data_IF_816398959529
#
_entry.id   IF_816398959529
#
_cell.length_a   1.000
_cell.length_b   1.000
_cell.length_c   1.000
_cell.angle_alpha   90.00
_cell.angle_beta   90.00
_cell.angle_gamma   90.00
#
_symmetry.space_group_name_H-M   'P 1'
#
loop_
_entity.id
_entity.type
_entity.pdbx_description
1 polymer ?
#
# COMPACT_ATOMS: atom_id res chain seq x y z
N UNK A 1 26.39 6.60 9.50
CA UNK A 1 24.31 6.50 9.01
C UNK A 1 24.38 6.15 8.02
N UNK A 2 24.05 4.96 7.64
CA UNK A 2 23.35 4.47 6.55
C UNK A 2 21.94 4.74 5.66
N UNK A 3 22.01 5.43 4.64
CA UNK A 3 20.69 5.32 4.14
C UNK A 3 20.55 4.04 3.29
N UNK A 4 19.28 3.48 3.87
CA UNK A 4 19.12 2.74 3.01
C UNK A 4 18.25 2.85 1.39
N UNK A 5 18.84 2.86 0.69
CA UNK A 5 18.82 3.15 -0.86
C UNK A 5 17.42 3.18 -1.41
N UNK A 6 17.01 4.25 -1.85
CA UNK A 6 16.04 4.66 -2.80
C UNK A 6 15.72 3.43 -4.02
N UNK A 7 16.47 2.26 -3.70
CA UNK A 7 16.35 1.24 -5.03
C UNK A 7 15.93 0.04 -4.68
N UNK A 8 14.41 0.00 -4.56
CA UNK A 8 14.07 -0.98 -4.76
C UNK A 8 13.07 -1.33 -5.97
N UNK A 9 14.28 -1.79 -7.06
CA UNK A 9 13.51 -2.27 -8.45
C UNK A 9 11.98 -1.82 -8.83
N UNK A 10 12.21 -1.05 -9.95
CA UNK A 10 11.07 -0.71 -10.66
C UNK A 10 11.03 -1.80 -11.55
N UNK A 11 11.17 -3.67 -11.21
CA UNK A 11 10.24 -3.96 -12.60
C UNK A 11 9.22 -3.90 -12.12
N UNK A 12 8.27 -2.36 -13.27
CA UNK A 12 7.23 -3.02 -14.30
C UNK A 12 7.43 -4.46 -14.78
N UNK A 13 6.34 -5.25 -14.86
CA UNK A 13 5.98 -6.23 -15.61
C UNK A 13 5.40 -5.52 -17.26
N UNK A 14 5.80 -6.18 -18.21
CA UNK A 14 5.16 -5.81 -19.70
C UNK A 14 3.59 -5.66 -19.47
N UNK A 15 3.00 -6.01 -18.78
CA UNK A 15 1.53 -6.24 -18.64
C UNK A 15 1.18 -4.61 -17.88
N UNK A 16 2.11 -4.00 -17.14
CA UNK A 16 1.81 -3.03 -15.74
C UNK A 16 2.29 -2.07 -16.83
N UNK A 17 3.17 -2.07 -17.54
CA UNK A 17 3.59 -0.72 -18.38
C UNK A 17 2.39 -0.62 -19.46
N UNK A 18 1.87 -1.71 -20.07
CA UNK A 18 0.81 -1.56 -21.21
C UNK A 18 -0.51 -0.60 -20.32
N UNK A 19 -0.78 -1.26 -19.22
CA UNK A 19 -1.73 -0.31 -18.35
C UNK A 19 -1.38 0.92 -18.12
N UNK A 20 0.05 1.27 -17.88
CA UNK A 20 0.08 2.68 -17.79
C UNK A 20 0.04 3.50 -18.86
N UNK A 21 0.37 2.87 -20.17
CA UNK A 21 0.23 3.45 -21.39
C UNK A 21 -1.31 3.70 -21.85
N UNK A 22 -2.05 2.90 -21.78
CA UNK A 22 -3.13 3.20 -21.81
C UNK A 22 -3.71 4.18 -20.94
N UNK A 23 -3.43 3.91 -19.73
CA UNK A 23 -3.81 5.27 -18.65
C UNK A 23 -3.05 6.82 -19.38
N UNK A 24 -2.04 6.87 -19.62
CA UNK A 24 -1.74 7.87 -20.04
C UNK A 24 -2.95 8.45 -21.26
N UNK A 25 -2.66 7.95 -22.15
CA UNK A 25 -3.87 8.05 -23.43
C UNK A 25 -5.09 8.78 -22.69
N UNK A 26 -5.82 8.15 -21.84
CA UNK A 26 -6.93 8.13 -21.33
C UNK A 26 -6.92 9.61 -20.64
N UNK A 27 -5.77 9.98 -20.30
CA UNK A 27 -5.76 11.11 -19.68
C UNK A 27 -5.95 12.64 -20.27
N UNK A 28 -5.37 12.23 -21.82
CA UNK A 28 -5.97 13.40 -22.85
C UNK A 28 -7.58 13.79 -22.85
N UNK A 29 -7.86 12.34 -23.05
CA UNK A 29 -9.54 12.52 -23.14
C UNK A 29 -10.29 12.95 -22.00
N UNK A 30 -10.34 12.18 -21.07
CA UNK A 30 -10.81 12.27 -19.80
C UNK A 30 -10.47 13.75 -18.79
N UNK A 31 -9.14 14.35 -18.83
CA UNK A 31 -9.41 15.80 -17.61
C UNK A 31 -8.91 16.79 -18.54
N UNK A 32 -9.12 17.69 -17.82
CA UNK A 32 -8.40 19.44 -18.38
C UNK A 32 -6.87 19.19 -18.01
N UNK A 33 -6.12 19.82 -18.66
CA UNK A 33 -4.97 19.84 -18.37
C UNK A 33 -4.49 21.18 -17.23
N UNK A 34 -4.86 20.84 -16.10
CA UNK A 34 -5.21 22.15 -15.33
C UNK A 34 -4.72 21.68 -14.30
N UNK A 35 -3.96 22.09 -12.88
CA UNK A 35 -3.15 21.84 -11.79
C UNK A 35 -4.47 21.22 -10.77
N UNK A 36 -5.50 21.79 -10.73
CA UNK A 36 -6.71 21.50 -10.32
C UNK A 36 -7.22 19.62 -10.51
N UNK A 37 -6.62 19.63 -11.61
CA UNK A 37 -6.90 17.63 -11.70
C UNK A 37 -6.18 16.83 -11.31
N UNK A 38 -4.90 17.33 -10.60
CA UNK A 38 -4.02 16.81 -9.60
C UNK A 38 -3.90 15.37 -9.00
N UNK A 39 -5.20 15.82 -8.23
CA UNK A 39 -5.75 15.19 -7.22
C UNK A 39 -6.38 13.72 -7.58
N UNK A 40 -7.66 14.36 -8.48
CA UNK A 40 -8.84 12.80 -9.51
C UNK A 40 -8.02 12.17 -10.03
N UNK A 41 -6.44 12.89 -11.30
CA UNK A 41 -5.91 12.06 -11.73
C UNK A 41 -5.16 10.97 -11.17
N UNK A 42 -4.53 11.53 -9.91
CA UNK A 42 -3.43 10.72 -9.12
C UNK A 42 -4.72 9.48 -8.66
N UNK A 43 -5.60 10.05 -8.03
CA UNK A 43 -6.52 8.91 -7.53
C UNK A 43 -7.13 7.87 -8.71
N UNK A 44 -7.58 8.17 -9.87
CA UNK A 44 -7.86 7.23 -11.04
C UNK A 44 -6.50 6.42 -11.18
N UNK A 45 -5.21 7.21 -11.47
CA UNK A 45 -4.72 6.21 -11.77
C UNK A 45 -3.55 4.85 -10.78
N UNK A 46 -4.27 5.51 -8.94
CA UNK A 46 -4.03 4.55 -8.21
C UNK A 46 -5.09 3.78 -8.36
N UNK A 47 -6.31 3.62 -8.78
CA UNK A 47 -7.48 2.74 -9.17
C UNK A 47 -7.27 1.84 -9.85
N UNK A 48 -6.67 2.24 -11.49
CA UNK A 48 -6.57 1.66 -12.39
C UNK A 48 -5.16 0.57 -12.06
N UNK A 49 -4.24 0.88 -11.42
CA UNK A 49 -2.95 0.44 -11.20
C UNK A 49 -2.54 -0.18 -9.72
N UNK A 50 -3.52 0.17 -9.00
CA UNK A 50 -3.27 -0.46 -7.76
C UNK A 50 -1.84 0.77 -6.83
N UNK A 51 -1.20 1.51 -7.72
CA UNK A 51 -0.57 2.31 -6.96
C UNK A 51 -0.09 3.00 -8.04
N UNK A 52 1.20 4.08 -7.32
CA UNK A 52 1.49 5.00 -8.61
C UNK A 52 2.73 4.75 -8.59
N UNK A 53 3.40 4.44 -9.64
CA UNK A 53 4.65 4.15 -10.33
C UNK A 53 5.10 5.39 -10.60
N UNK A 54 6.89 5.36 -10.63
CA UNK A 54 7.09 6.42 -10.72
C UNK A 54 6.85 7.25 -12.26
N UNK A 55 7.11 6.22 -13.22
CA UNK A 55 7.15 6.25 -14.53
C UNK A 55 5.18 6.89 -14.55
N UNK A 56 4.26 6.39 -13.75
CA UNK A 56 2.89 7.30 -13.92
C UNK A 56 2.70 8.88 -13.75
N UNK A 57 3.40 8.63 -12.34
CA UNK A 57 3.92 10.30 -11.60
C UNK A 57 4.35 11.55 -12.67
N UNK A 58 5.49 10.77 -13.52
CA UNK A 58 6.03 11.62 -14.86
C UNK A 58 5.48 11.73 -16.01
N UNK A 59 4.85 10.87 -16.31
CA UNK A 59 3.51 11.23 -17.80
C UNK A 59 2.68 12.28 -16.87
N UNK A 60 2.00 12.25 -15.37
CA UNK A 60 0.79 13.03 -15.15
C UNK A 60 1.89 14.66 -15.17
N UNK A 61 2.56 14.70 -14.59
CA UNK A 61 3.53 16.39 -14.52
C UNK A 61 4.13 16.70 -16.00
N UNK A 62 4.08 15.48 -16.81
CA UNK A 62 4.45 16.04 -18.30
C UNK A 62 2.79 16.23 -18.66
N UNK A 63 1.94 15.85 -18.65
CA UNK A 63 0.48 16.18 -19.13
C UNK A 63 -0.10 17.82 -18.48
N UNK A 64 0.13 17.62 -16.90
CA UNK A 64 -0.45 18.95 -16.73
C UNK A 64 0.72 20.17 -16.36
N UNK A 65 1.80 19.34 -16.98
CA UNK A 65 2.98 20.85 -17.43
C UNK A 65 3.01 21.54 -16.04
N UNK A 66 3.37 20.37 -14.97
CA UNK A 66 4.23 20.73 -13.68
C UNK A 66 5.33 20.25 -13.53
N UNK A 67 5.86 21.00 -12.46
CA UNK A 67 7.62 19.82 -12.08
C UNK A 67 6.99 18.49 -11.39
N UNK A 68 7.67 17.33 -12.06
CA UNK A 68 8.05 16.34 -10.96
C UNK A 68 8.09 16.31 -9.44
N UNK A 69 8.35 17.30 -8.82
CA UNK A 69 8.69 17.61 -7.49
C UNK A 69 7.31 18.05 -6.80
N UNK A 70 6.58 19.14 -7.73
CA UNK A 70 4.66 19.07 -6.72
C UNK A 70 4.27 17.79 -6.95
N UNK A 71 4.35 17.02 -8.13
CA UNK A 71 3.67 15.28 -7.76
C UNK A 71 3.71 14.77 -6.59
N UNK A 72 5.30 14.57 -6.55
CA UNK A 72 5.85 13.95 -5.40
C UNK A 72 5.34 14.63 -3.91
N UNK A 73 5.47 16.19 -3.99
CA UNK A 73 4.69 16.82 -2.45
C UNK A 73 3.67 16.18 -2.49
N UNK A 74 2.54 16.18 -3.92
CA UNK A 74 1.13 15.98 -3.03
C UNK A 74 1.44 14.38 -2.80
N UNK A 75 1.91 13.48 -3.59
CA UNK A 75 1.88 12.21 -3.49
C UNK A 75 1.80 11.75 -1.65
N UNK A 76 3.46 12.84 -1.58
CA UNK A 76 3.34 11.95 -0.12
C UNK A 76 3.10 12.87 0.93
N UNK A 77 2.28 13.76 0.81
CA UNK A 77 1.51 14.89 1.53
C UNK A 77 0.31 13.62 1.96
N UNK A 78 -0.56 13.36 1.08
CA UNK A 78 -1.38 12.45 1.25
C UNK A 78 -1.42 10.96 1.75
N UNK A 79 -1.80 10.71 2.87
CA UNK A 79 -1.78 9.30 3.09
C UNK A 79 -2.35 8.30 2.96
N UNK A 80 -3.57 8.55 2.08
CA UNK A 80 -4.42 7.57 0.61
C UNK A 80 -3.47 7.16 -0.37
N UNK A 81 -2.76 8.01 -0.66
CA UNK A 81 -1.37 7.43 -2.22
C UNK A 81 -0.74 6.48 -1.94
N UNK A 82 -0.29 5.57 -2.71
CA UNK A 82 0.67 4.16 -2.56
C UNK A 82 1.48 4.34 -3.44
N UNK A 83 2.42 4.57 -3.01
CA UNK A 83 3.77 4.61 -3.86
C UNK A 83 4.45 3.04 -4.16
N UNK A 84 4.04 2.10 -3.19
CA UNK A 84 4.60 0.78 -3.43
C UNK A 84 3.71 -0.24 -3.87
N UNK A 85 3.85 -1.46 -5.04
CA UNK A 85 2.93 -2.10 -5.70
C UNK A 85 2.17 -3.09 -3.95
N UNK A 86 0.53 -2.75 -4.15
CA UNK A 86 0.06 -3.61 -2.96
C UNK A 86 0.67 -5.17 -2.87
N UNK A 87 0.46 -5.81 -1.89
CA UNK A 87 0.16 -7.24 -1.91
C UNK A 87 -0.92 -7.63 -2.00
N UNK A 88 -0.87 -9.24 -2.25
CA UNK A 88 -1.86 -10.02 -1.89
C UNK A 88 -2.99 -9.72 -1.27
N UNK A 89 -2.58 -9.68 0.25
CA UNK A 89 -3.18 -9.52 1.31
C UNK A 89 -2.56 -7.96 2.29
N UNK A 90 -3.28 -6.89 2.42
CA UNK A 90 -3.08 -5.76 2.56
C UNK A 90 -3.33 -6.12 4.35
N UNK A 91 -2.41 -5.66 5.23
CA UNK A 91 -2.55 -5.51 6.43
C UNK A 91 -2.16 -3.68 7.29
N UNK A 92 -3.48 -3.77 7.75
CA UNK A 92 -2.96 -1.87 8.57
C UNK A 92 -3.78 -2.44 9.80
N UNK A 93 -2.65 -1.66 10.46
CA UNK A 93 -2.45 -1.69 11.66
C UNK A 93 -3.37 -0.65 12.50
N UNK A 94 -4.01 -0.58 13.30
CA UNK A 94 -4.88 1.11 13.62
C UNK A 94 -4.00 1.36 14.79
N UNK A 95 -3.36 2.45 14.66
CA UNK A 95 -2.67 3.86 15.66
C UNK A 95 -3.42 5.17 16.44
N UNK A 96 -4.86 4.67 16.06
CA UNK A 96 -5.13 5.40 17.35
C UNK A 96 -5.25 5.50 18.49
N UNK A 97 -6.06 6.82 18.90
CA UNK A 97 -5.45 6.14 20.68
C UNK A 97 -5.73 5.65 21.61
N UNK A 98 -7.25 4.80 21.69
CA UNK A 98 -7.20 3.24 22.35
C UNK A 98 -6.49 2.25 21.83
N UNK A 99 -6.06 2.57 20.59
CA UNK A 99 -5.40 1.53 20.06
C UNK A 99 -3.33 1.52 21.02
N UNK A 100 -2.80 2.84 20.47
CA UNK A 100 -1.82 3.14 20.86
C UNK A 100 -1.74 2.99 22.77
N UNK A 101 -2.63 3.11 22.91
CA UNK A 101 -2.35 2.90 24.51
C UNK A 101 -2.14 1.08 24.99
N UNK A 102 -3.24 1.31 24.21
CA UNK A 102 -3.57 -0.85 24.62
C UNK A 102 -2.26 -1.84 23.80
N UNK A 103 -1.50 -0.85 23.10
CA UNK A 103 -0.44 -1.86 22.69
C UNK A 103 -0.08 -2.06 21.26
N UNK A 104 -0.94 -1.28 20.44
CA UNK A 104 -1.21 -1.58 19.03
C UNK A 104 0.30 -1.07 18.18
N UNK A 105 1.39 -0.41 19.10
CA UNK A 105 2.73 -0.53 18.87
C UNK A 105 3.53 -1.80 18.76
N UNK A 106 2.85 -2.30 19.87
CA UNK A 106 3.45 -3.71 20.15
C UNK A 106 3.27 -4.68 19.10
N UNK A 107 2.08 -4.53 18.47
CA UNK A 107 1.00 -5.60 17.53
C UNK A 107 1.90 -4.91 16.23
N UNK A 108 2.37 -3.58 15.95
CA UNK A 108 3.08 -3.04 14.90
C UNK A 108 4.33 -4.22 14.13
N UNK A 109 5.11 -3.86 15.78
CA UNK A 109 6.29 -4.22 15.62
C UNK A 109 6.53 -5.91 15.60
N UNK A 110 5.17 -6.48 16.20
CA UNK A 110 5.29 -7.80 15.56
C UNK A 110 4.87 -8.54 14.20
N UNK A 111 4.19 -7.23 13.71
CA UNK A 111 3.94 -7.48 11.76
C UNK A 111 5.31 -7.31 11.12
N UNK A 112 6.36 -6.03 12.01
CA UNK A 112 7.70 -6.08 11.24
C UNK A 112 8.32 -7.10 11.11
N UNK A 113 8.69 -7.49 12.63
CA UNK A 113 9.28 -8.55 12.71
C UNK A 113 9.21 -9.69 11.83
N UNK A 114 7.94 -10.22 12.13
CA UNK A 114 7.46 -11.48 10.89
C UNK A 114 7.64 -11.27 9.70
N UNK A 115 7.33 -10.11 9.09
CA UNK A 115 7.33 -9.91 7.82
C UNK A 115 8.62 -9.42 7.19
N UNK A 116 9.02 -8.89 7.82
CA UNK A 116 10.71 -7.98 7.87
C UNK A 116 10.84 -7.20 6.62
N UNK A 117 9.64 -6.65 7.03
CA UNK A 117 9.86 -4.69 5.85
C UNK A 117 8.92 -4.07 7.29
N UNK A 118 8.71 -2.50 7.21
CA UNK A 118 8.25 -1.57 7.37
C UNK A 118 7.75 -0.80 7.35
N UNK A 119 6.68 0.01 7.76
CA UNK A 119 5.30 0.64 7.66
C UNK A 119 5.63 0.86 6.26
N UNK A 120 4.10 0.53 5.38
CA UNK A 120 4.13 1.73 3.95
C UNK A 120 5.00 0.32 2.75
N UNK A 121 5.54 -0.66 3.05
CA UNK A 121 6.24 -1.45 2.68
C UNK A 121 5.56 -2.94 1.85
N UNK A 122 5.59 -3.27 1.00
CA UNK A 122 5.22 -4.35 0.38
C UNK A 122 6.40 -5.55 0.86
N UNK A 123 5.90 -6.91 1.03
CA UNK A 123 7.27 -7.83 1.06
C UNK A 123 7.57 -8.27 -0.25
N UNK A 124 9.04 -8.92 -0.42
CA UNK A 124 9.48 -8.83 -1.85
C UNK A 124 9.08 -9.99 -2.69
N UNK A 125 7.97 -10.68 -1.79
CA UNK A 125 7.45 -12.25 -2.30
C UNK A 125 5.84 -11.27 -2.67
N UNK A 126 5.86 -10.31 -2.68
CA UNK A 126 4.01 -9.50 -3.05
C UNK A 126 3.19 -10.13 -2.86
N UNK A 127 3.48 -10.58 -1.50
CA UNK A 127 2.20 -11.27 -0.78
C UNK A 127 1.61 -10.40 0.15
N UNK A 128 2.28 -9.62 1.13
CA UNK A 128 1.78 -8.85 2.38
C UNK A 128 2.32 -7.34 2.23
N UNK A 129 1.79 -6.43 2.15
CA UNK A 129 1.94 -4.96 2.40
C UNK A 129 1.20 -4.48 4.17
N UNK A 130 2.04 -3.82 4.40
CA UNK A 130 2.18 -3.73 6.07
C UNK A 130 1.88 -2.03 6.04
N UNK A 131 1.01 -1.61 6.77
CA UNK A 131 0.59 -0.23 6.72
C UNK A 131 -0.60 0.47 7.89
N UNK A 132 -0.21 1.21 8.24
CA UNK A 132 -0.82 1.97 9.68
C UNK A 132 -2.33 3.05 9.27
N UNK A 133 -3.04 2.93 9.72
CA UNK A 133 -4.42 3.51 9.91
C UNK A 133 -4.78 4.69 11.13
N UNK A 134 -5.09 5.62 11.20
CA UNK A 134 -5.46 6.37 12.23
C UNK A 134 -6.27 6.07 13.24
N UNK A 135 -7.26 5.63 12.75
CA UNK A 135 -8.60 5.49 13.26
C UNK A 135 -9.36 4.47 12.62
N UNK A 136 -9.73 3.03 13.27
CA UNK A 136 -11.06 1.93 12.29
C UNK A 136 -11.94 2.51 13.10
N UNK A 137 -12.46 3.36 14.28
CA UNK A 137 -13.82 2.80 15.02
C UNK A 137 -14.19 2.34 15.78
N UNK A 138 -13.11 1.24 15.95
CA UNK A 138 -13.66 0.05 16.67
C UNK A 138 -12.79 -0.29 17.98
N UNK A 139 -12.50 0.72 18.45
CA UNK A 139 -11.91 1.47 20.11
C UNK A 139 -12.46 0.34 20.89
N UNK A 140 -13.71 -0.41 21.01
CA UNK A 140 -14.26 -1.64 21.88
C UNK A 140 -13.47 -3.04 21.82
N UNK A 141 -12.89 -2.99 20.79
CA UNK A 141 -11.93 -4.26 20.58
C UNK A 141 -10.12 -3.69 20.55
N UNK A 142 -10.18 -2.94 20.74
CA UNK A 142 -8.54 -2.61 20.92
C UNK A 142 -8.21 -3.49 21.78
N UNK A 143 -6.25 -3.55 21.06
CA UNK A 143 -5.76 -3.56 19.64
C UNK A 143 -6.72 -3.96 18.30
N UNK A 144 -6.38 -3.38 17.40
CA UNK A 144 -7.47 -3.36 16.03
C UNK A 144 -5.96 -3.95 14.84
N UNK A 145 -6.65 -4.87 14.01
CA UNK A 145 -5.83 -4.92 12.40
C UNK A 145 -6.63 -4.89 11.66
N UNK A 146 -6.51 -4.35 10.02
CA UNK A 146 -7.65 -4.63 9.39
C UNK A 146 -6.73 -5.56 8.43
N UNK A 147 -7.63 -6.78 7.59
CA UNK A 147 -6.51 -7.75 6.80
C UNK A 147 -7.33 -7.82 5.89
N UNK A 148 -7.60 -7.24 4.31
CA UNK A 148 -8.38 -7.60 3.25
C UNK A 148 -9.71 -6.67 3.26
N UNK A 149 -9.53 -5.95 4.38
CA UNK A 149 -10.45 -5.19 4.67
C UNK A 149 -11.85 -6.38 6.01
N UNK A 150 -11.36 -6.88 6.64
CA UNK A 150 -11.49 -7.56 7.74
C UNK A 150 -11.14 -6.99 8.74
N UNK A 151 -12.06 -6.74 10.11
CA UNK A 151 -11.49 -5.77 11.34
C UNK A 151 -11.23 -7.29 11.87
N UNK A 152 -9.61 -7.24 12.10
CA UNK A 152 -9.19 -8.50 13.50
C UNK A 152 -9.08 -7.35 14.83
N UNK A 153 -10.14 -7.67 15.49
CA UNK A 153 -9.66 -7.19 17.07
C UNK A 153 -9.20 -8.11 17.99
N UNK A 154 -8.62 -7.56 19.13
CA UNK A 154 -8.20 -8.16 20.09
C UNK A 154 -7.05 -8.63 19.98
N UNK A 155 -6.03 -8.04 18.93
CA UNK A 155 -4.82 -8.33 18.46
C UNK A 155 -3.44 -8.27 19.92
N UNK A 156 -3.10 -9.00 19.22
CA UNK A 156 -1.41 -9.74 20.18
C UNK A 156 -0.58 -10.18 19.40
N UNK A 157 0.58 -10.20 19.83
CA UNK A 157 1.98 -10.96 18.87
C UNK A 157 1.50 -12.38 18.40
N UNK A 158 1.10 -12.85 19.52
CA UNK A 158 0.97 -14.57 19.05
C UNK A 158 -0.41 -14.58 18.24
N UNK A 159 -1.35 -13.60 17.72
CA UNK A 159 -2.62 -13.62 16.91
C UNK A 159 -1.85 -13.20 15.75
N UNK A 160 -0.91 -12.67 15.55
CA UNK A 160 -0.22 -11.89 14.31
C UNK A 160 0.46 -13.52 13.68
N UNK A 161 0.92 -13.68 14.75
CA UNK A 161 1.61 -15.42 14.00
C UNK A 161 0.79 -16.26 13.90
N UNK A 162 -0.33 -16.74 14.43
CA UNK A 162 -1.68 -17.43 14.34
C UNK A 162 -2.28 -17.20 12.86
N UNK A 163 -2.45 -15.59 12.28
CA UNK A 163 -3.02 -15.12 11.35
C UNK A 163 -1.62 -15.42 10.12
N UNK A 164 -0.49 -15.35 10.29
CA UNK A 164 0.51 -15.40 9.17
C UNK A 164 0.36 -17.21 8.98
N UNK A 165 0.34 -18.09 10.06
CA UNK A 165 0.53 -19.43 9.58
C UNK A 165 -0.73 -20.14 9.00
N UNK A 166 -1.83 -19.34 8.99
CA UNK A 166 -3.24 -19.67 8.01
C UNK A 166 -3.12 -19.13 7.19
N UNK A 167 -2.54 -18.17 6.32
CA UNK A 167 -2.06 -17.68 5.15
C UNK A 167 -0.85 -18.58 4.61
N UNK A 168 -0.01 -18.90 5.21
CA UNK A 168 0.98 -20.05 4.64
C UNK A 168 0.50 -20.90 4.26
N UNK A 169 -0.81 -22.01 5.72
CA UNK A 169 -1.42 -23.04 5.01
C UNK A 169 -2.24 -23.37 4.32
N UNK A 170 -3.17 -21.57 3.69
CA UNK A 170 -3.79 -21.80 2.64
C UNK A 170 -2.84 -21.58 1.57
N UNK A 171 -1.85 -20.81 1.47
CA UNK A 171 -0.91 -21.08 0.32
C UNK A 171 -0.78 -22.24 0.16
N UNK A 172 -0.04 -23.13 0.55
CA UNK A 172 0.77 -24.89 0.21
C UNK A 172 -1.00 -25.51 0.10
N UNK A 173 -1.87 -25.20 0.31
CA UNK A 173 -2.92 -26.31 -0.05
C UNK A 173 -3.36 -25.33 -1.50
N UNK A 174 -3.59 -23.99 -1.92
CA UNK A 174 -3.41 -23.84 -3.10
C UNK A 174 -2.48 -24.43 -4.29
N UNK A 175 -0.86 -24.68 -3.64
CA UNK A 175 0.22 -24.45 -4.60
C UNK A 175 -0.01 -26.43 -4.75
N UNK A 176 -0.77 -27.43 -3.98
CA UNK A 176 -0.74 -28.57 -3.74
C UNK A 176 -2.25 -29.13 -4.79
N UNK A 177 -3.07 -27.97 -5.11
CA UNK A 177 -4.54 -28.39 -5.89
C UNK A 177 -4.18 -27.62 -6.75
N UNK A 178 -3.13 -27.41 -7.81
CA UNK A 178 -3.05 -27.15 -8.99
C UNK A 178 -1.99 -28.21 -9.68
N UNK A 179 -3.46 -28.98 -10.49
CA UNK A 179 -2.52 -30.18 -11.54
C UNK A 179 -1.95 -29.90 -12.65
#
# INVERSE_FOLDING_TARGET
>A
MSRPDAATQSGISDEERKRLADYLDHLATAFPPHRGSLIPILQEAQRRLGYLPREAMLGIARFLGIPEMDVYAVVTFYNQFRLNPPGKHSVRVCMGTACHVKGGQVVLDSWKRRLGIEKRQTTPDREFDLDTVACVGCCAMAPVTVIDAEVQGKMSPTRVDGILLVHQIQKEKESRAKP
#
